data_IF_583303052498
#
_entry.id   IF_583303052498
#
_cell.length_a   1.000
_cell.length_b   1.000
_cell.length_c   1.000
_cell.angle_alpha   90.00
_cell.angle_beta   90.00
_cell.angle_gamma   90.00
#
_symmetry.space_group_name_H-M   'P 1'
#
loop_
_entity.id
_entity.type
_entity.pdbx_description
1 polymer ?
#
# COMPACT_ATOMS: atom_id res chain seq x y z
N UNK A 1 -7.59 14.82 -4.39
CA UNK A 1 -8.67 14.35 -4.32
C UNK A 1 -8.87 13.37 -3.83
N UNK A 2 -9.11 13.13 -2.91
CA UNK A 2 -9.30 11.20 -2.35
C UNK A 2 -10.53 11.51 -3.02
N UNK A 3 -10.39 9.74 -4.35
CA UNK A 3 -11.83 8.88 -4.51
C UNK A 3 -12.69 8.43 -3.32
N UNK A 4 -13.82 8.88 -3.56
CA UNK A 4 -14.56 7.55 -2.87
C UNK A 4 -15.13 6.49 -3.37
N UNK A 5 -14.57 5.16 -3.52
CA UNK A 5 -15.60 4.76 -4.36
C UNK A 5 -16.44 3.45 -3.61
N UNK A 6 -17.77 4.02 -3.40
CA UNK A 6 -18.93 3.63 -2.65
C UNK A 6 -19.50 1.83 -2.99
N UNK A 7 -19.14 1.28 -4.30
CA UNK A 7 -19.09 0.08 -4.20
C UNK A 7 -17.91 -0.86 -3.68
N UNK A 8 -16.63 -0.05 -3.76
CA UNK A 8 -15.41 -0.80 -3.40
C UNK A 8 -15.55 -1.31 -1.59
N UNK A 9 -16.14 -0.20 -0.99
CA UNK A 9 -16.49 0.14 0.76
C UNK A 9 -15.17 0.69 1.02
N UNK A 10 -14.39 1.54 0.34
CA UNK A 10 -13.46 2.26 1.28
C UNK A 10 -13.00 3.24 0.40
N UNK A 11 -12.18 4.22 0.77
CA UNK A 11 -11.43 5.20 0.04
C UNK A 11 -10.09 5.44 -0.02
N UNK A 12 -9.50 5.89 -1.23
CA UNK A 12 -8.08 5.94 -1.49
C UNK A 12 -7.64 7.14 -1.02
N UNK A 13 -6.52 7.36 -0.61
CA UNK A 13 -5.75 8.30 0.01
C UNK A 13 -4.48 8.58 -0.76
N UNK A 14 -4.24 9.77 -1.74
CA UNK A 14 -3.02 9.90 -2.12
C UNK A 14 -2.22 10.29 -0.97
N UNK A 15 -0.91 10.06 -0.68
CA UNK A 15 -0.30 11.65 -0.34
C UNK A 15 1.12 11.79 -0.86
N UNK A 16 1.08 12.83 -1.41
CA UNK A 16 2.11 13.95 -2.11
C UNK A 16 3.12 14.31 -1.56
N UNK A 17 4.16 14.21 -1.02
CA UNK A 17 5.14 14.70 0.48
C UNK A 17 5.85 15.76 -0.58
N UNK A 18 6.04 15.48 -2.52
CA UNK A 18 6.81 16.45 -2.88
C UNK A 18 6.00 17.19 -3.85
N UNK A 19 4.47 17.44 -3.65
CA UNK A 19 3.72 18.05 -3.83
C UNK A 19 3.56 18.88 -5.44
N UNK A 20 3.49 20.01 -5.98
CA UNK A 20 3.91 20.49 -7.58
C UNK A 20 5.32 20.84 -7.93
N UNK A 21 6.55 19.63 -7.25
CA UNK A 21 7.49 20.06 -7.12
C UNK A 21 8.03 18.71 -8.08
N UNK A 22 6.98 18.00 -8.94
CA UNK A 22 7.59 17.16 -9.68
C UNK A 22 8.42 16.39 -10.47
N UNK A 23 8.69 15.63 -10.71
CA UNK A 23 8.06 14.21 -10.61
C UNK A 23 8.15 13.43 -9.46
N UNK A 24 7.00 12.44 -9.40
CA UNK A 24 6.86 11.94 -7.77
C UNK A 24 7.56 10.67 -8.18
N UNK A 25 8.25 9.90 -7.14
CA UNK A 25 8.46 8.71 -7.33
C UNK A 25 7.85 7.56 -6.70
N UNK A 26 6.87 7.19 -6.70
CA UNK A 26 6.53 5.90 -6.29
C UNK A 26 6.64 5.67 -5.06
N UNK A 27 6.46 5.15 -3.45
CA UNK A 27 7.53 5.04 -2.19
C UNK A 27 8.39 5.34 -1.92
N UNK A 28 8.58 6.30 -2.75
CA UNK A 28 9.44 7.27 -2.10
C UNK A 28 9.11 9.04 -1.26
N UNK A 29 8.68 9.59 -2.26
CA UNK A 29 7.53 10.64 -2.20
C UNK A 29 6.31 10.87 -2.47
N UNK A 30 5.80 9.62 -2.95
CA UNK A 30 4.18 9.62 -3.33
C UNK A 30 3.76 7.82 -3.03
N UNK A 31 2.91 8.05 -1.97
CA UNK A 31 1.97 6.71 -1.43
C UNK A 31 0.56 6.67 -1.36
N UNK A 32 -0.03 5.81 -1.76
CA UNK A 32 -1.43 5.14 -1.53
C UNK A 32 -1.84 4.82 -0.72
N UNK A 33 -3.27 5.22 0.29
CA UNK A 33 -3.76 3.94 1.88
C UNK A 33 -4.76 3.66 1.17
N UNK A 34 -5.45 3.14 2.07
CA UNK A 34 -7.17 2.93 2.19
C UNK A 34 -7.81 3.90 3.61
N UNK A 35 -8.76 4.01 3.33
CA UNK A 35 -9.46 4.09 4.51
C UNK A 35 -10.50 3.25 4.17
N UNK A 36 -10.96 2.58 5.19
CA UNK A 36 -12.06 1.64 5.20
C UNK A 36 -13.35 2.51 5.28
N UNK A 37 -14.38 1.95 4.85
CA UNK A 37 -16.01 3.16 4.49
C UNK A 37 -16.81 1.96 5.37
N UNK A 38 -16.86 0.83 5.32
CA UNK A 38 -17.75 -0.85 5.75
C UNK A 38 -17.19 -1.69 6.38
N UNK A 39 -18.04 -2.04 7.28
CA UNK A 39 -17.08 -3.47 8.50
C UNK A 39 -17.40 -4.12 6.46
N UNK A 40 -16.26 -5.46 6.79
CA UNK A 40 -16.12 -6.77 6.29
C UNK A 40 -15.52 -7.60 7.10
N UNK A 41 -16.95 -8.46 7.64
CA UNK A 41 -16.26 -9.19 8.87
C UNK A 41 -15.45 -10.82 8.08
N UNK A 42 -15.36 -10.83 6.98
CA UNK A 42 -15.10 -11.89 6.33
C UNK A 42 -13.00 -11.82 6.32
N UNK A 43 -13.00 -10.27 6.08
CA UNK A 43 -11.25 -10.23 6.22
C UNK A 43 -11.03 -9.44 7.36
N UNK A 44 -12.00 -8.98 8.21
CA UNK A 44 -12.00 -8.70 9.62
C UNK A 44 -11.71 -6.77 9.61
N UNK A 45 -11.83 -6.46 8.54
CA UNK A 45 -11.92 -5.04 8.34
C UNK A 45 -12.99 -4.25 8.71
N UNK A 46 -12.68 -2.99 9.65
CA UNK A 46 -13.84 -2.30 10.04
C UNK A 46 -13.86 -0.48 9.49
N UNK A 47 -15.03 -0.19 9.79
CA UNK A 47 -14.97 0.84 9.26
C UNK A 47 -14.41 1.79 10.25
N UNK A 48 -13.58 2.61 9.03
CA UNK A 48 -12.40 3.67 9.72
C UNK A 48 -11.02 2.99 9.92
N UNK A 49 -10.74 2.05 9.92
CA UNK A 49 -9.55 1.53 9.25
C UNK A 49 -8.59 1.90 8.54
N UNK A 50 -7.54 1.70 8.82
CA UNK A 50 -6.69 2.88 7.85
C UNK A 50 -5.13 1.73 7.55
N UNK A 51 -4.54 1.71 6.34
CA UNK A 51 -3.44 1.08 5.99
C UNK A 51 -3.15 0.77 4.47
N UNK A 52 -2.41 -0.04 4.41
CA UNK A 52 -1.99 -0.15 3.02
C UNK A 52 -3.34 -1.38 2.33
N UNK A 53 -3.00 -1.38 0.44
CA UNK A 53 -4.26 -2.21 0.13
C UNK A 53 -3.74 -4.10 0.43
N UNK A 54 -4.36 -4.41 1.42
CA UNK A 54 -4.36 -6.21 1.46
C UNK A 54 -4.72 -6.63 -0.17
N UNK A 55 -3.05 -7.20 -0.80
CA UNK A 55 -3.12 -7.89 -2.00
C UNK A 55 -3.18 -9.33 -1.91
N UNK A 56 -3.55 -10.10 -2.46
CA UNK A 56 -3.61 -11.69 -2.03
C UNK A 56 -2.22 -12.40 -3.12
N UNK A 57 -1.53 -11.08 -3.66
CA UNK A 57 -0.50 -11.54 -4.23
C UNK A 57 0.98 -11.71 -3.66
N UNK A 58 2.00 -12.20 -3.70
CA UNK A 58 3.43 -12.79 -3.43
C UNK A 58 3.92 -11.72 -3.03
N UNK A 59 4.33 -11.55 -1.78
CA UNK A 59 5.64 -10.14 -1.81
C UNK A 59 6.78 -9.76 -2.76
N UNK A 60 7.35 -10.83 -3.54
CA UNK A 60 8.16 -10.97 -4.45
C UNK A 60 7.40 -10.06 -5.75
N UNK A 61 5.55 -10.54 -5.89
CA UNK A 61 5.14 -9.56 -6.68
C UNK A 61 4.90 -8.10 -6.66
N UNK A 62 4.13 -7.76 -5.17
CA UNK A 62 4.30 -6.93 -4.70
C UNK A 62 5.45 -5.48 -4.88
N UNK A 63 6.60 -6.25 -4.48
CA UNK A 63 8.26 -5.78 -4.38
C UNK A 63 8.52 -5.26 -6.31
N UNK A 64 7.98 -6.32 -7.36
CA UNK A 64 8.07 -5.84 -8.28
C UNK A 64 6.93 -5.13 -8.90
N UNK A 65 5.87 -4.96 -8.24
CA UNK A 65 5.00 -3.86 -8.94
C UNK A 65 5.36 -2.17 -8.00
N UNK A 66 5.96 -2.72 -6.98
CA UNK A 66 6.45 -1.22 -6.11
C UNK A 66 7.38 -0.93 -7.46
N UNK A 67 8.31 -1.75 -7.50
CA UNK A 67 9.65 -1.50 -8.09
C UNK A 67 8.99 -0.17 -9.87
N UNK A 68 7.64 -1.17 -10.11
CA UNK A 68 7.67 -0.19 -11.59
C UNK A 68 6.43 0.90 -11.34
N UNK A 69 6.70 1.51 -10.26
CA UNK A 69 5.61 2.76 -9.96
C UNK A 69 4.08 2.21 -9.10
N UNK A 70 3.73 1.19 -8.56
CA UNK A 70 2.45 1.18 -8.19
C UNK A 70 2.75 1.85 -6.82
N UNK A 71 2.15 2.51 -6.11
CA UNK A 71 2.21 3.30 -4.86
C UNK A 71 1.68 2.43 -3.84
N UNK A 72 0.34 1.99 -4.22
CA UNK A 72 -0.39 1.20 -3.34
C UNK A 72 0.61 0.47 -2.44
N UNK A 73 1.37 -0.70 -3.78
CA UNK A 73 2.43 -1.91 -3.44
C UNK A 73 3.13 -1.21 -2.66
N UNK A 74 3.71 -0.22 -2.93
CA UNK A 74 4.87 0.36 -2.25
C UNK A 74 4.51 1.07 -0.95
N UNK A 75 3.54 1.21 -1.06
CA UNK A 75 2.98 1.98 0.79
C UNK A 75 2.77 0.18 1.81
N UNK A 76 2.20 -0.65 1.15
CA UNK A 76 1.88 -2.12 1.50
C UNK A 76 3.65 -2.86 2.17
N UNK A 77 4.60 -2.39 1.33
CA UNK A 77 6.36 -3.24 1.42
C UNK A 77 6.35 -2.43 2.57
N UNK A 78 5.60 -0.52 2.01
CA UNK A 78 6.84 0.12 4.00
C UNK A 78 6.08 -0.46 4.81
N UNK A 79 4.92 -0.71 5.21
CA UNK A 79 4.06 -1.16 6.40
C UNK A 79 4.59 -2.64 6.62
N UNK A 80 4.85 -3.60 5.78
CA UNK A 80 4.78 -4.85 5.75
C UNK A 80 6.31 -5.44 6.62
N UNK A 81 6.95 -4.26 6.02
CA UNK A 81 8.62 -4.20 6.89
C UNK A 81 8.67 -3.47 8.35
N UNK A 82 7.61 -2.89 8.55
CA UNK A 82 7.72 -2.00 9.91
C UNK A 82 8.24 -0.62 9.72
N UNK A 83 8.00 -0.24 8.50
CA UNK A 83 8.41 1.18 8.16
C UNK A 83 9.57 1.19 7.85
N UNK A 84 10.31 0.10 7.47
CA UNK A 84 11.86 0.07 6.99
C UNK A 84 12.22 0.84 6.35
N UNK A 85 12.93 1.80 5.60
CA UNK A 85 13.48 2.58 4.78
C UNK A 85 14.29 2.16 3.56
N UNK A 86 14.80 0.54 3.90
CA UNK A 86 15.35 0.23 2.65
C UNK A 86 14.23 -1.33 2.24
N UNK A 87 12.62 -0.93 2.14
CA UNK A 87 11.77 -1.96 2.31
C UNK A 87 11.79 -2.73 1.23
N UNK A 88 12.16 -1.83 -0.17
CA UNK A 88 11.89 -1.88 -1.84
C UNK A 88 12.89 -2.88 -1.81
N UNK A 89 14.30 -2.80 -0.93
CA UNK A 89 15.68 -3.46 -1.28
C UNK A 89 15.55 -5.05 -0.04
N UNK A 90 14.48 -5.32 0.46
CA UNK A 90 14.67 -6.51 1.11
C UNK A 90 14.32 -7.72 0.86
N UNK A 91 14.90 -8.95 1.32
CA UNK A 91 14.95 -10.31 0.68
C UNK A 91 13.47 -10.61 0.70
N UNK A 92 12.39 -10.87 0.22
CA UNK A 92 10.58 -11.05 0.52
C UNK A 92 10.57 -12.35 -0.17
N UNK A 93 11.97 -13.29 -0.43
CA UNK A 93 11.40 -14.37 -1.30
C UNK A 93 11.28 -15.06 0.63
N UNK A 94 10.05 -15.91 0.32
CA UNK A 94 9.76 -16.92 2.08
C UNK A 94 10.17 -18.18 1.91
N UNK A 95 11.73 -18.35 2.40
CA UNK A 95 11.70 -19.38 2.86
C UNK A 95 9.99 -19.79 3.58
N UNK A 96 9.58 -20.91 3.46
CA UNK A 96 8.54 -21.44 4.22
C UNK A 96 9.45 -21.82 5.36
N UNK A 97 9.54 -21.43 6.57
CA UNK A 97 10.14 -21.95 7.11
C UNK A 97 9.19 -23.76 7.96
N UNK A 98 9.49 -24.68 7.60
CA UNK A 98 8.78 -25.80 8.21
C UNK A 98 8.47 -26.39 9.56
#
# INVERSE_FOLDING_TARGET
MAAYDADAGYQVVAIDVNGSKGPNIAGVDYFELKIIGVNNFDTGEHIGDVGAFQTENSLSDVQSSCKNGVAADCYYLVEHSGFDADYVNKDYTVKKSD
#
